data_IF_537497767984
#
_entry.id   IF_537497767984
#
_cell.length_a   1.000
_cell.length_b   1.000
_cell.length_c   1.000
_cell.angle_alpha   90.00
_cell.angle_beta   90.00
_cell.angle_gamma   90.00
#
_symmetry.space_group_name_H-M   'P 1'
#
loop_
_entity.id
_entity.type
_entity.pdbx_description
1 polymer ?
#
# COMPACT_ATOMS: atom_id res chain seq x y z
N UNK A 1 -0.94 -5.47 -24.81
CA UNK A 1 -2.26 -6.11 -23.86
C UNK A 1 -1.44 -5.42 -22.51
N UNK A 2 -1.63 -3.69 -22.64
CA UNK A 2 -1.18 -2.93 -21.05
C UNK A 2 -2.36 -3.09 -20.53
N UNK A 3 -3.62 -2.90 -20.90
CA UNK A 3 -4.86 -2.91 -20.05
C UNK A 3 -5.15 -4.33 -19.23
N UNK A 4 -4.49 -5.60 -19.17
CA UNK A 4 -4.28 -6.28 -18.62
C UNK A 4 -3.39 -6.23 -16.95
N UNK A 5 -2.35 -5.56 -17.02
CA UNK A 5 -1.50 -5.22 -15.81
C UNK A 5 -1.87 -4.09 -15.00
N UNK A 6 -3.18 -3.10 -15.69
CA UNK A 6 -3.38 -1.85 -14.94
C UNK A 6 -4.31 -2.85 -14.60
N UNK A 7 -5.32 -3.52 -14.92
CA UNK A 7 -6.37 -4.17 -13.98
C UNK A 7 -5.48 -4.95 -12.96
N UNK A 8 -4.68 -5.47 -12.94
CA UNK A 8 -3.52 -6.27 -11.79
C UNK A 8 -3.42 -5.19 -10.59
N UNK A 9 -3.13 -3.56 -11.07
CA UNK A 9 -3.20 -2.71 -10.08
C UNK A 9 -4.46 -2.41 -9.31
N UNK A 10 -5.67 -2.67 -10.30
CA UNK A 10 -6.96 -1.97 -9.44
C UNK A 10 -7.06 -3.13 -8.55
N UNK A 11 -6.84 -4.30 -9.13
CA UNK A 11 -6.72 -5.56 -8.13
C UNK A 11 -5.86 -5.30 -6.58
N UNK A 12 -4.89 -4.93 -6.83
CA UNK A 12 -3.93 -4.70 -5.79
C UNK A 12 -5.03 -3.46 -4.73
N UNK A 13 -5.39 -2.22 -5.53
CA UNK A 13 -6.52 -1.03 -4.55
C UNK A 13 -7.36 -1.85 -4.04
N UNK A 14 -7.84 -3.04 -4.72
CA UNK A 14 -9.35 -3.97 -3.90
C UNK A 14 -8.91 -4.80 -3.13
N UNK A 15 -7.51 -5.47 -2.81
CA UNK A 15 -6.91 -5.84 -1.61
C UNK A 15 -6.66 -5.39 -0.92
N UNK A 16 -6.24 -4.18 -0.73
CA UNK A 16 -5.84 -2.84 0.42
C UNK A 16 -7.10 -2.50 1.00
N UNK A 17 -7.63 -2.14 0.19
CA UNK A 17 -9.44 -1.36 0.50
C UNK A 17 -10.25 -2.69 1.40
N UNK A 18 -10.24 -4.01 1.21
CA UNK A 18 -10.68 -5.45 1.78
C UNK A 18 -9.78 -5.49 3.43
N UNK A 19 -8.53 -5.18 2.88
CA UNK A 19 -7.64 -5.58 4.01
C UNK A 19 -7.66 -4.48 4.82
N UNK A 20 -7.88 -3.04 4.68
CA UNK A 20 -8.41 -1.79 5.71
C UNK A 20 -9.30 -2.32 6.66
N UNK A 21 -10.53 -2.97 5.97
CA UNK A 21 -11.61 -3.19 6.43
C UNK A 21 -11.12 -4.40 7.91
N UNK A 22 -10.47 -5.40 7.47
CA UNK A 22 -9.99 -6.65 8.09
C UNK A 22 -8.53 -6.20 9.40
N UNK A 23 -8.49 -4.96 9.02
CA UNK A 23 -6.91 -4.57 10.14
C UNK A 23 -7.95 -4.04 11.34
N UNK A 24 -8.98 -3.27 11.25
CA UNK A 24 -9.50 -2.32 12.78
C UNK A 24 -8.99 -3.34 14.32
N UNK A 25 -9.86 -4.32 14.24
CA UNK A 25 -9.90 -5.04 15.36
C UNK A 25 -8.12 -5.43 15.74
N UNK A 26 -7.62 -6.04 14.78
CA UNK A 26 -6.50 -6.49 15.60
C UNK A 26 -5.12 -5.04 15.61
N UNK A 27 -5.57 -4.61 15.02
CA UNK A 27 -4.44 -3.12 14.91
C UNK A 27 -4.57 -2.04 16.68
N UNK A 28 -6.21 -2.49 16.68
CA UNK A 28 -6.62 -1.46 17.48
C UNK A 28 -6.24 -2.65 19.16
N UNK A 29 -5.87 -4.02 19.21
CA UNK A 29 -5.57 -5.05 19.73
C UNK A 29 -3.90 -4.85 20.54
N UNK A 30 -3.45 -4.97 18.91
CA UNK A 30 -1.55 -5.01 19.27
C UNK A 30 -1.35 -4.07 19.22
N UNK A 31 -1.67 -2.53 18.75
CA UNK A 31 -1.09 -1.29 18.38
C UNK A 31 -0.59 -1.69 17.25
N UNK A 32 -0.25 -0.62 16.39
CA UNK A 32 -0.28 -0.17 15.20
C UNK A 32 1.09 -0.70 14.60
N UNK A 33 2.27 -0.31 15.38
CA UNK A 33 3.53 -1.30 14.98
C UNK A 33 3.73 -2.97 15.03
N UNK A 34 2.54 -3.24 16.32
CA UNK A 34 2.68 -4.69 16.56
C UNK A 34 2.16 -5.54 15.66
N UNK A 35 1.11 -5.05 15.42
CA UNK A 35 0.07 -5.60 14.03
C UNK A 35 0.83 -5.56 13.22
N UNK A 36 1.90 -4.02 12.15
CA UNK A 36 2.46 -4.58 10.84
C UNK A 36 3.39 -5.60 11.26
N UNK A 37 4.12 -5.91 12.45
CA UNK A 37 5.61 -6.54 12.42
C UNK A 37 4.62 -8.16 12.62
N UNK A 38 3.44 -8.07 13.02
CA UNK A 38 3.21 -9.51 12.93
C UNK A 38 2.27 -9.99 11.62
N UNK A 39 1.67 -8.78 11.27
CA UNK A 39 0.94 -9.06 9.56
C UNK A 39 2.34 -9.53 8.96
N UNK A 40 3.21 -8.92 9.05
CA UNK A 40 4.37 -9.22 7.82
C UNK A 40 5.47 -10.17 8.53
N UNK A 41 5.54 -10.86 9.42
CA UNK A 41 5.91 -12.42 9.66
C UNK A 41 4.73 -13.38 9.30
N UNK A 42 3.70 -13.10 9.36
CA UNK A 42 2.88 -14.11 8.50
C UNK A 42 2.64 -13.92 7.30
N UNK A 43 3.20 -13.23 6.56
CA UNK A 43 3.11 -12.75 5.35
C UNK A 43 4.20 -13.64 4.53
N UNK A 44 5.44 -12.62 5.47
CA UNK A 44 6.82 -13.77 5.23
C UNK A 44 6.59 -14.97 4.71
N UNK A 45 5.85 -15.82 5.69
CA UNK A 45 6.02 -17.31 5.56
C UNK A 45 4.92 -18.00 4.87
N UNK A 46 3.60 -17.41 4.59
CA UNK A 46 2.80 -17.67 3.26
C UNK A 46 3.56 -17.54 2.10
N UNK A 47 4.30 -16.68 1.91
CA UNK A 47 4.99 -15.92 0.64
C UNK A 47 6.34 -16.74 0.57
N UNK A 48 6.90 -17.76 1.35
CA UNK A 48 7.96 -18.57 1.44
C UNK A 48 7.48 -19.58 1.22
N UNK A 49 6.28 -20.22 1.85
CA UNK A 49 5.87 -21.23 1.32
C UNK A 49 4.77 -21.67 -0.03
N UNK A 50 4.54 -20.65 -0.37
CA UNK A 50 4.09 -20.34 -1.98
C UNK A 50 4.97 -20.37 -3.10
N UNK A 51 6.26 -19.65 -2.41
CA UNK A 51 7.61 -19.46 -3.25
C UNK A 51 7.52 -21.10 -3.64
N UNK A 52 8.05 -21.95 -2.55
CA UNK A 52 8.32 -23.05 -2.38
C UNK A 52 7.63 -24.59 -2.84
N UNK A 53 6.39 -23.64 -3.16
CA UNK A 53 5.40 -25.08 -3.44
C UNK A 53 4.36 -24.68 -4.83
N UNK A 54 3.57 -23.65 -4.96
CA UNK A 54 2.97 -22.80 -5.87
C UNK A 54 3.45 -22.10 -6.98
N UNK A 55 4.57 -21.67 -7.07
CA UNK A 55 5.20 -20.72 -7.96
C UNK A 55 5.49 -21.30 -9.23
N UNK A 56 4.74 -20.48 -10.12
CA UNK A 56 4.77 -21.09 -11.73
C UNK A 56 5.85 -20.40 -12.48
N UNK A 57 6.80 -19.57 -11.88
CA UNK A 57 7.77 -19.03 -12.31
C UNK A 57 9.28 -18.94 -11.75
N UNK A 58 9.01 -20.57 -11.46
CA UNK A 58 10.27 -20.98 -10.61
C UNK A 58 10.81 -20.95 -9.05
N UNK A 59 9.88 -19.91 -8.81
CA UNK A 59 10.22 -19.67 -7.10
C UNK A 59 11.06 -18.77 -7.12
N UNK A 60 12.17 -18.83 -6.18
CA UNK A 60 13.41 -18.22 -5.61
C UNK A 60 14.54 -18.29 -6.37
N UNK A 61 14.73 -19.74 -7.09
CA UNK A 61 15.74 -19.75 -8.17
C UNK A 61 15.39 -19.14 -9.30
N UNK A 62 14.62 -17.92 -9.56
CA UNK A 62 14.23 -17.49 -10.99
C UNK A 62 15.06 -15.95 -10.18
N UNK A 63 15.35 -16.04 -8.85
CA UNK A 63 15.79 -14.82 -8.67
C UNK A 63 17.49 -14.34 -8.99
N UNK A 64 17.70 -13.39 -10.43
CA UNK A 64 19.42 -13.58 -10.14
C UNK A 64 19.61 -12.65 -8.72
N UNK A 65 21.22 -13.31 -9.29
CA UNK A 65 22.23 -12.78 -7.81
C UNK A 65 22.20 -11.41 -7.42
N UNK A 66 21.99 -10.53 -8.82
CA UNK A 66 22.03 -9.26 -8.54
C UNK A 66 20.87 -8.58 -7.95
N UNK A 67 19.38 -9.31 -7.86
CA UNK A 67 18.09 -8.83 -7.73
C UNK A 67 17.93 -8.48 -6.63
N UNK A 68 18.76 -9.39 -5.73
CA UNK A 68 18.47 -9.75 -4.11
C UNK A 68 18.91 -8.10 -3.17
N UNK A 69 19.82 -7.59 -3.72
CA UNK A 69 19.85 -6.30 -3.17
C UNK A 69 18.88 -4.73 -3.55
N UNK A 70 18.38 -5.16 -4.86
CA UNK A 70 17.45 -3.77 -5.24
C UNK A 70 16.02 -4.37 -4.48
N UNK A 71 15.58 -5.90 -4.35
CA UNK A 71 14.51 -6.24 -3.22
C UNK A 71 14.51 -5.78 -1.93
N UNK A 72 15.71 -6.48 -1.14
CA UNK A 72 16.10 -5.88 -0.09
C UNK A 72 15.96 -4.20 0.35
N UNK A 73 16.77 -3.68 -0.32
CA UNK A 73 16.54 -1.87 -0.22
C UNK A 73 15.19 -1.65 -0.35
N UNK A 74 14.49 -2.28 -1.37
CA UNK A 74 12.84 -2.06 -2.15
C UNK A 74 11.55 -2.26 -0.71
N UNK A 75 11.92 -3.14 -0.03
CA UNK A 75 11.93 -3.84 1.29
C UNK A 75 12.04 -3.16 2.49
N UNK A 76 12.91 -2.64 2.65
CA UNK A 76 13.20 -1.53 3.46
C UNK A 76 12.56 -0.17 3.45
N UNK A 77 13.06 0.30 2.23
CA UNK A 77 12.63 1.66 2.30
C UNK A 77 10.97 1.94 2.10
N UNK A 78 10.45 1.02 1.33
CA UNK A 78 8.49 1.04 1.23
C UNK A 78 8.32 0.25 2.30
N UNK A 79 8.42 -0.87 2.73
CA UNK A 79 7.66 -1.50 3.64
C UNK A 79 8.05 -1.29 5.31
N UNK A 80 9.35 -1.36 5.52
CA UNK A 80 9.95 -1.11 6.91
C UNK A 80 9.50 0.53 6.85
N UNK A 81 10.45 1.21 6.26
CA UNK A 81 10.87 3.13 6.79
C UNK A 81 9.04 3.36 5.89
N UNK A 82 8.68 3.35 4.70
CA UNK A 82 7.30 3.23 4.66
C UNK A 82 6.43 3.67 5.39
N UNK A 83 6.15 2.60 6.35
CA UNK A 83 5.08 1.92 7.11
C UNK A 83 5.26 2.79 8.64
N UNK A 84 6.37 2.91 8.98
CA UNK A 84 7.11 3.65 10.18
C UNK A 84 6.52 4.78 10.09
N UNK A 85 6.80 5.26 9.08
CA UNK A 85 6.80 6.89 9.19
C UNK A 85 5.18 6.80 8.59
N UNK A 86 4.37 6.50 7.99
CA UNK A 86 2.89 6.41 7.45
C UNK A 86 2.28 6.13 9.38
N UNK A 87 2.66 5.50 10.09
CA UNK A 87 1.87 5.25 11.20
C UNK A 87 2.26 6.05 11.99
N UNK A 88 3.19 6.37 12.37
CA UNK A 88 3.98 7.66 13.07
C UNK A 88 3.11 9.18 12.78
N UNK A 89 2.60 9.21 11.46
CA UNK A 89 1.82 10.28 10.47
C UNK A 89 0.57 10.25 11.35
N UNK A 90 0.02 8.45 10.94
CA UNK A 90 -1.37 8.80 11.28
C UNK A 90 -1.62 8.89 13.20
N UNK A 91 -0.87 8.86 13.86
CA UNK A 91 -0.14 8.92 15.30
C UNK A 91 -0.58 10.25 15.35
N UNK A 92 -0.30 11.78 14.75
CA UNK A 92 -0.10 12.96 14.59
C UNK A 92 -1.58 13.37 14.30
N UNK A 93 -1.50 13.31 12.64
CA UNK A 93 -2.54 13.77 11.94
C UNK A 93 -4.04 13.10 11.79
N UNK A 94 -4.25 11.94 12.42
CA UNK A 94 -5.29 11.48 12.44
C UNK A 94 -4.86 10.20 10.97
N UNK A 95 -5.43 9.16 10.33
CA UNK A 95 -5.43 8.30 9.39
C UNK A 95 -5.78 9.01 8.39
N UNK A 96 -7.12 9.69 8.36
CA UNK A 96 -7.77 10.50 7.32
C UNK A 96 -6.69 11.82 6.34
N UNK A 97 -5.97 12.76 7.33
CA UNK A 97 -5.36 13.44 6.94
C UNK A 97 -3.59 12.73 6.51
N UNK A 98 -3.32 11.96 6.91
CA UNK A 98 -2.23 11.07 6.66
C UNK A 98 -2.54 9.89 5.43
N UNK A 99 -3.44 9.35 5.13
CA UNK A 99 -4.13 8.95 3.81
C UNK A 99 -4.21 10.15 2.69
N UNK A 100 -4.69 10.70 2.83
CA UNK A 100 -4.53 12.02 1.86
C UNK A 100 -3.18 12.17 1.39
N UNK A 101 -1.91 12.61 2.23
CA UNK A 101 -0.92 12.75 1.91
C UNK A 101 0.18 11.70 1.42
N UNK A 102 -0.41 10.49 1.75
CA UNK A 102 0.37 9.27 1.45
C UNK A 102 -0.39 9.08 -0.13
N UNK A 103 -1.74 9.20 -0.10
CA UNK A 103 -2.01 9.27 -1.74
C UNK A 103 -1.37 10.37 -2.55
N UNK A 104 -0.09 11.01 -2.44
CA UNK A 104 0.67 11.87 -3.35
C UNK A 104 1.62 11.14 -3.70
N UNK A 105 1.88 9.97 -3.24
CA UNK A 105 3.00 8.73 -3.85
C UNK A 105 2.88 8.42 -5.23
N UNK A 106 1.80 8.51 -5.61
CA UNK A 106 1.33 8.32 -7.27
C UNK A 106 1.99 9.29 -8.01
N UNK A 107 2.19 10.75 -7.42
CA UNK A 107 2.55 12.03 -8.34
C UNK A 107 4.25 11.78 -7.93
N UNK A 108 4.64 11.24 -6.70
CA UNK A 108 5.68 10.95 -6.83
C UNK A 108 6.41 9.81 -7.66
N UNK A 109 5.52 8.78 -7.60
CA UNK A 109 5.97 7.57 -8.85
C UNK A 109 5.96 7.97 -10.20
N UNK A 110 4.98 8.84 -10.61
CA UNK A 110 5.14 9.53 -11.52
C UNK A 110 6.11 10.65 -12.03
N UNK A 111 6.40 11.27 -11.40
CA UNK A 111 7.69 11.93 -11.36
C UNK A 111 8.71 10.76 -11.33
N UNK A 112 9.44 10.55 -10.85
CA UNK A 112 10.24 8.95 -10.67
C UNK A 112 10.42 8.66 -11.45
N UNK A 113 9.21 8.13 -12.17
CA UNK A 113 9.56 7.36 -13.60
C UNK A 113 9.33 8.08 -14.73
N UNK A 114 9.19 9.19 -14.92
CA UNK A 114 9.50 9.97 -16.01
C UNK A 114 11.03 10.40 -15.95
N UNK A 115 11.54 11.08 -14.89
CA UNK A 115 12.70 11.38 -14.42
C UNK A 115 13.75 10.15 -14.50
N UNK A 116 13.83 9.45 -13.81
CA UNK A 116 14.79 8.19 -13.87
C UNK A 116 14.82 6.85 -14.74
N UNK A 117 13.62 6.68 -15.26
CA UNK A 117 13.12 5.52 -15.98
C UNK A 117 13.08 5.65 -17.35
N UNK A 118 12.41 7.20 -17.11
CA UNK A 118 12.26 7.86 -19.07
C UNK A 118 10.78 7.69 -19.87
N UNK A 119 10.07 6.89 -18.62
CA UNK A 119 8.89 6.20 -19.10
C UNK A 119 7.83 7.96 -19.43
N UNK A 120 6.89 7.94 -20.44
CA UNK A 120 6.22 8.98 -21.04
C UNK A 120 4.71 8.48 -20.81
N UNK A 121 4.45 9.61 -19.77
CA UNK A 121 2.84 9.21 -19.82
C UNK A 121 2.49 10.57 -21.10
N UNK A 122 0.92 9.63 -21.45
CA UNK A 122 0.75 10.64 -22.65
C UNK A 122 -0.65 11.33 -22.05
N UNK A 123 -0.81 12.41 -22.94
CA UNK A 123 -1.81 13.39 -21.70
C UNK A 123 -3.00 12.80 -21.63
N UNK A 124 -3.54 11.51 -22.46
CA UNK A 124 -4.82 11.64 -21.87
C UNK A 124 -4.58 10.68 -20.71
N UNK A 125 -3.47 9.65 -20.19
CA UNK A 125 -3.43 9.18 -18.96
C UNK A 125 -2.80 10.19 -18.06
N UNK A 126 -1.80 11.04 -18.49
CA UNK A 126 -2.06 12.24 -17.60
C UNK A 126 -3.14 12.89 -16.95
N UNK A 127 -4.27 13.36 -17.77
CA UNK A 127 -5.50 13.77 -17.64
C UNK A 127 -6.58 12.88 -15.95
N UNK A 128 -6.17 11.98 -17.30
CA UNK A 128 -7.15 10.47 -16.14
C UNK A 128 -6.16 9.97 -14.59
N UNK A 129 -5.04 10.70 -14.37
CA UNK A 129 -4.30 10.56 -13.33
C UNK A 129 -4.32 11.44 -12.60
N UNK A 130 -4.75 12.91 -12.92
CA UNK A 130 -5.05 13.95 -11.90
C UNK A 130 -6.30 13.77 -11.88
N UNK A 131 -7.27 13.42 -12.50
CA UNK A 131 -8.84 13.72 -12.47
C UNK A 131 -8.65 12.17 -11.30
N UNK A 132 -8.09 10.92 -11.00
CA UNK A 132 -7.98 9.79 -10.08
C UNK A 132 -7.84 10.39 -8.89
N UNK A 133 -6.36 11.14 -8.84
CA UNK A 133 -6.09 11.76 -7.55
C UNK A 133 -7.19 13.07 -6.84
N UNK A 134 -7.61 13.61 -7.72
CA UNK A 134 -8.08 14.55 -7.40
C UNK A 134 -9.33 13.91 -6.43
N UNK A 135 -9.78 12.88 -7.36
CA UNK A 135 -10.63 11.92 -6.81
C UNK A 135 -10.95 11.29 -5.41
N UNK A 136 -9.88 10.81 -5.16
CA UNK A 136 -9.37 10.37 -4.14
C UNK A 136 -9.54 11.00 -3.29
N UNK A 137 -8.44 11.83 -3.43
CA UNK A 137 -8.18 13.36 -2.75
C UNK A 137 -9.68 13.94 -1.60
N UNK A 138 -10.70 13.85 -2.85
CA UNK A 138 -11.85 14.44 -2.21
C UNK A 138 -12.96 13.27 -1.48
N UNK A 139 -12.96 12.52 -2.26
CA UNK A 139 -13.76 11.28 -1.42
C UNK A 139 -12.94 11.15 0.17
N UNK A 140 -11.51 11.03 0.36
CA UNK A 140 -11.11 11.32 1.21
C UNK A 140 -11.63 12.24 2.41
N UNK A 141 -11.14 13.42 1.85
CA UNK A 141 -11.02 14.76 2.80
C UNK A 141 -12.75 15.25 2.85
N UNK A 142 -13.62 14.98 1.65
CA UNK A 142 -15.38 14.89 1.98
C UNK A 142 -16.13 14.11 2.68
N UNK A 143 -15.68 12.75 2.57
CA UNK A 143 -16.55 11.58 2.62
C UNK A 143 -16.69 10.87 4.12
N UNK A 144 -16.84 12.08 4.94
CA UNK A 144 -16.78 12.25 6.63
C UNK A 144 -18.20 12.49 6.66
N UNK A 145 -19.10 11.87 7.43
CA UNK A 145 -20.60 12.35 8.23
C UNK A 145 -19.79 13.41 9.46
N UNK A 146 -20.25 14.19 9.98
CA UNK A 146 -20.18 15.19 10.72
C UNK A 146 -20.10 14.59 12.62
N UNK A 147 -20.83 13.28 12.79
CA UNK A 147 -20.99 12.80 13.51
C UNK A 147 -20.40 11.46 13.83
N UNK A 148 -19.16 10.82 12.95
CA UNK A 148 -18.41 10.25 13.08
C UNK A 148 -16.92 10.64 13.74
N UNK A 149 -16.94 11.65 14.34
CA UNK A 149 -15.76 12.11 14.81
C UNK A 149 -15.01 10.89 15.84
N UNK A 150 -14.29 10.30 15.49
CA UNK A 150 -13.62 9.16 16.03
C UNK A 150 -12.03 10.00 16.78
N UNK A 151 -12.18 8.91 18.18
CA UNK A 151 -11.30 9.94 19.21
C UNK A 151 -9.76 9.68 18.94
N UNK A 152 -9.55 8.90 17.77
CA UNK A 152 -8.49 8.75 16.63
C UNK A 152 -7.53 10.34 15.84
N UNK A 153 -8.81 11.19 15.66
CA UNK A 153 -8.91 12.29 14.86
C UNK A 153 -8.64 13.31 15.23
N UNK A 154 -7.94 13.40 16.47
CA UNK A 154 -7.63 14.22 17.57
C UNK A 154 -6.13 14.78 17.71
N UNK A 155 -5.47 15.93 17.28
CA UNK A 155 -4.21 15.93 16.77
C UNK A 155 -3.49 16.03 18.34
N UNK A 156 -2.87 14.85 17.90
CA UNK A 156 -1.50 14.33 18.77
C UNK A 156 -0.23 14.95 18.54
N UNK A 157 0.36 16.53 18.95
CA UNK A 157 1.70 16.61 18.52
C UNK A 157 1.69 17.64 17.42
N UNK A 158 3.19 17.97 16.90
CA UNK A 158 3.31 19.28 15.81
C UNK A 158 2.64 18.55 14.42
N UNK A 159 1.48 19.06 14.06
CA UNK A 159 1.08 19.01 12.84
C UNK A 159 1.80 19.05 11.34
N UNK A 160 3.17 19.89 11.71
CA UNK A 160 4.33 19.83 10.48
C UNK A 160 5.20 18.35 10.75
N UNK A 161 5.35 17.83 11.55
CA UNK A 161 6.37 16.71 11.34
C UNK A 161 5.22 15.67 11.03
N UNK A 162 3.75 15.87 11.22
CA UNK A 162 3.31 14.93 10.77
C UNK A 162 2.85 14.48 9.99
N UNK A 163 2.58 15.80 8.63
CA UNK A 163 2.71 16.21 7.27
C UNK A 163 4.08 15.50 6.85
N UNK A 164 5.39 16.32 7.47
CA UNK A 164 6.46 15.63 6.58
C UNK A 164 6.47 13.76 6.84
N UNK A 165 6.59 13.80 7.79
CA UNK A 165 5.78 12.10 7.80
C UNK A 165 5.55 11.07 6.95
N UNK A 166 4.50 11.79 6.48
CA UNK A 166 3.42 11.34 5.74
C UNK A 166 3.68 10.99 4.06
N UNK A 167 4.47 12.96 3.98
CA UNK A 167 5.44 12.94 2.72
C UNK A 167 6.26 11.90 2.65
N UNK A 168 7.06 11.72 3.55
CA UNK A 168 8.33 10.65 3.60
C UNK A 168 7.52 9.57 3.52
N UNK A 169 6.73 9.01 3.95
CA UNK A 169 6.15 7.62 3.83
C UNK A 169 5.71 7.60 1.70
N UNK A 170 5.01 8.28 1.24
CA UNK A 170 4.87 8.23 0.02
C UNK A 170 6.11 8.88 -0.58
N UNK A 171 7.29 9.45 -0.34
CA UNK A 171 8.13 9.04 -1.03
C UNK A 171 8.52 7.59 -1.01
N UNK A 172 9.10 7.13 -0.04
CA UNK A 172 9.08 5.67 0.73
C UNK A 172 8.73 4.74 -0.52
N UNK A 173 7.08 5.01 -0.10
CA UNK A 173 6.43 3.77 -1.19
C UNK A 173 6.91 4.09 -2.94
N UNK A 174 7.00 5.41 -3.38
CA UNK A 174 7.54 5.66 -4.65
C UNK A 174 8.86 5.00 -5.19
N UNK A 175 9.73 5.34 -4.00
CA UNK A 175 11.17 4.96 -4.64
C UNK A 175 11.08 3.42 -3.82
N UNK A 176 10.65 2.58 -3.43
CA UNK A 176 10.36 1.27 -3.42
C UNK A 176 9.42 0.66 -4.72
N UNK A 177 9.04 1.02 -5.62
CA UNK A 177 8.52 0.87 -6.52
C UNK A 177 9.59 1.31 -7.70
N UNK A 178 9.94 2.10 -7.42
CA UNK A 178 11.38 2.49 -8.79
C UNK A 178 12.02 1.67 -8.50
N UNK A 179 12.86 1.11 -7.32
CA UNK A 179 13.89 0.31 -7.16
C UNK A 179 13.84 -1.29 -7.41
N UNK A 180 12.16 -1.66 -7.31
CA UNK A 180 11.72 -2.92 -7.82
C UNK A 180 11.36 -2.63 -9.41
N UNK A 181 11.39 -2.05 -10.10
CA UNK A 181 10.74 -2.30 -11.47
C UNK A 181 11.62 -2.95 -12.38
N UNK A 182 13.33 -2.35 -12.07
CA UNK A 182 14.35 -2.95 -12.95
C UNK A 182 14.02 -4.69 -13.00
N UNK A 183 13.94 -4.72 -11.37
CA UNK A 183 14.22 -6.37 -11.15
C UNK A 183 12.53 -7.05 -12.03
N UNK A 184 11.54 -6.18 -11.87
CA UNK A 184 10.51 -6.79 -12.39
C UNK A 184 10.37 -6.94 -13.84
N UNK A 185 11.05 -6.04 -14.50
CA UNK A 185 11.22 -6.48 -16.11
C UNK A 185 11.75 -7.76 -16.65
N UNK A 186 12.71 -7.61 -15.65
CA UNK A 186 13.93 -9.13 -16.23
C UNK A 186 13.03 -10.50 -16.44
N UNK A 187 13.16 -10.97 -17.48
CA UNK A 187 12.52 -12.34 -17.91
C UNK A 187 12.49 -13.35 -16.59
N UNK A 188 11.81 -14.10 -16.64
CA UNK A 188 11.79 -14.83 -15.58
C UNK A 188 11.38 -15.03 -14.13
N UNK A 189 11.94 -13.76 -13.21
CA UNK A 189 11.68 -13.07 -12.47
C UNK A 189 10.69 -13.58 -11.74
N UNK A 190 10.33 -13.76 -10.48
CA UNK A 190 8.98 -14.64 -9.91
C UNK A 190 8.84 -13.20 -8.92
N UNK A 191 7.61 -12.80 -9.42
CA UNK A 191 6.74 -11.98 -8.61
C UNK A 191 6.59 -12.45 -7.04
N UNK A 192 6.15 -13.66 -6.84
CA UNK A 192 5.63 -14.04 -4.98
C UNK A 192 7.17 -14.14 -4.60
N UNK A 193 7.99 -14.41 -5.29
CA UNK A 193 9.88 -14.68 -4.88
C UNK A 193 10.01 -13.73 -4.51
N UNK A 194 10.16 -12.09 -5.35
CA UNK A 194 10.62 -10.85 -5.24
C UNK A 194 9.82 -10.42 -3.69
N UNK A 195 8.33 -10.64 -3.62
CA UNK A 195 7.32 -10.09 -2.42
C UNK A 195 8.19 -10.87 -1.39
N UNK A 196 8.03 -11.75 -1.36
CA UNK A 196 8.58 -13.00 -0.18
C UNK A 196 10.15 -12.27 0.02
N UNK A 197 11.17 -12.06 -0.56
CA UNK A 197 12.11 -11.25 -0.23
C UNK A 197 12.30 -9.97 0.41
N UNK A 198 11.04 -8.97 -0.03
CA UNK A 198 10.99 -7.64 0.66
C UNK A 198 10.38 -7.61 1.48
N UNK A 199 9.30 -8.41 2.18
CA UNK A 199 8.54 -8.50 3.30
C UNK A 199 9.49 -8.94 4.37
N UNK A 200 10.39 -9.80 3.91
CA UNK A 200 11.20 -10.93 4.83
C UNK A 200 12.24 -9.69 5.53
N UNK A 201 12.95 -9.02 4.11
CA UNK A 201 13.75 -8.04 4.79
C UNK A 201 12.91 -6.80 6.06
N UNK A 202 11.49 -6.39 5.93
CA UNK A 202 11.17 -5.36 6.34
C UNK A 202 10.77 -6.09 7.52
N UNK A 203 10.12 -7.62 7.57
CA UNK A 203 10.30 -8.00 8.98
C UNK A 203 11.11 -7.96 9.59
N UNK A 204 12.25 -8.41 9.28
CA UNK A 204 14.15 -8.45 9.89
C UNK A 204 13.60 -6.83 10.50
N UNK A 205 13.80 -6.22 10.29
CA UNK A 205 13.87 -4.73 10.46
C UNK A 205 13.12 -4.49 11.23
N UNK A 206 11.34 -4.66 11.40
CA UNK A 206 10.48 -4.37 12.49
C UNK A 206 11.02 -5.37 13.99
N UNK A 207 11.40 -6.33 13.64
CA UNK A 207 11.92 -7.17 15.06
C UNK A 207 13.45 -6.56 15.61
N UNK A 208 14.45 -5.71 14.47
CA UNK A 208 15.10 -5.08 14.96
C UNK A 208 14.85 -3.53 16.01
N UNK A 209 13.17 -2.92 15.42
CA UNK A 209 13.26 -1.99 15.98
C UNK A 209 12.41 -2.03 17.46
N UNK A 210 11.84 -3.39 17.42
CA UNK A 210 11.37 -3.59 18.56
C UNK A 210 12.77 -4.18 19.96
N UNK A 211 13.99 -4.64 19.15
CA UNK A 211 14.80 -5.04 19.73
C UNK A 211 15.16 -3.65 20.82
N UNK A 212 15.66 -2.84 19.76
CA UNK A 212 16.16 -1.17 20.13
C UNK A 212 15.90 -1.01 21.14
N UNK A 213 14.79 -1.33 21.52
CA UNK A 213 13.37 -0.58 22.69
C UNK A 213 12.62 0.60 22.59
N UNK A 214 12.40 0.75 21.19
CA UNK A 214 11.82 1.66 21.04
C UNK A 214 9.94 1.25 21.21
N UNK A 215 9.52 2.15 22.00
CA UNK A 215 8.80 1.96 22.92
C UNK A 215 7.25 1.81 22.33
N UNK A 216 6.85 2.19 20.81
CA UNK A 216 5.74 2.38 20.28
C UNK A 216 5.90 1.11 19.34
N UNK A 217 6.84 0.14 19.25
CA UNK A 217 7.00 -1.46 18.89
C UNK A 217 6.56 -2.34 19.66
N UNK A 218 6.51 -1.59 21.11
CA UNK A 218 5.98 -2.80 21.88
C UNK A 218 4.15 -2.96 21.43
N UNK A 219 3.72 -4.11 22.04
CA UNK A 219 2.46 -4.73 21.42
C UNK A 219 1.64 -4.09 22.57
N UNK A 220 0.07 -3.67 22.81
CA UNK A 220 -0.71 -3.07 23.54
C UNK A 220 -1.02 -4.05 24.42
N UNK A 221 -1.68 -5.41 23.63
CA UNK A 221 -1.83 -6.07 24.35
C UNK A 221 -1.22 -7.74 23.79
N UNK A 222 -1.21 -8.76 24.52
CA UNK A 222 -0.84 -9.78 24.16
C UNK A 222 -1.18 -10.38 22.67
N UNK A 223 -0.91 -10.94 22.21
CA UNK A 223 -1.51 -11.76 20.56
C UNK A 223 -2.24 -12.86 21.23
N UNK A 224 -3.22 -12.75 20.80
CA UNK A 224 -4.44 -14.09 20.68
C UNK A 224 -3.94 -14.77 19.49
N UNK A 225 -4.60 -16.11 19.62
CA UNK A 225 -5.44 -17.02 18.52
C UNK A 225 -5.92 -16.15 17.37
N UNK A 226 -7.00 -15.94 17.99
CA UNK A 226 -8.23 -15.23 16.92
C UNK A 226 -7.70 -13.72 16.47
N UNK A 227 -6.62 -12.80 16.90
CA UNK A 227 -6.15 -11.73 16.71
C UNK A 227 -5.56 -12.26 15.43
N UNK A 228 -4.06 -13.19 15.82
CA UNK A 228 -3.17 -13.29 14.47
C UNK A 228 -3.80 -13.87 13.83
N UNK A 229 -4.62 -14.82 13.71
CA UNK A 229 -5.54 -15.26 12.67
C UNK A 229 -6.24 -14.66 11.57
N UNK A 230 -6.73 -13.08 12.20
CA UNK A 230 -7.41 -11.96 11.49
C UNK A 230 -6.04 -11.39 10.95
N UNK A 231 -5.45 -11.03 11.57
CA UNK A 231 -3.46 -10.46 11.13
C UNK A 231 -3.16 -11.33 9.92
N UNK A 232 -3.14 -12.41 10.24
CA UNK A 232 -2.93 -13.78 8.83
C UNK A 232 -3.48 -13.12 7.52
N UNK A 233 -4.84 -13.53 7.68
CA UNK A 233 -5.96 -12.93 6.85
C UNK A 233 -5.50 -11.59 5.91
N UNK A 234 -5.59 -10.48 6.83
CA UNK A 234 -5.35 -9.48 6.55
C UNK A 234 -3.86 -9.21 5.98
N UNK A 235 -3.06 -9.92 6.53
CA UNK A 235 -1.61 -9.62 6.06
C UNK A 235 -1.70 -10.83 4.38
N UNK A 236 -2.65 -12.03 4.34
CA UNK A 236 -2.78 -12.36 3.21
C UNK A 236 -3.42 -11.55 2.13
N UNK A 237 -3.98 -11.13 2.15
CA UNK A 237 -5.06 -10.11 0.93
C UNK A 237 -4.31 -8.86 1.18
N UNK A 238 -3.90 -8.19 1.94
CA UNK A 238 -3.34 -6.99 1.39
C UNK A 238 -1.82 -6.79 0.94
N UNK A 239 -1.48 -7.47 1.73
CA UNK A 239 0.37 -7.57 2.07
C UNK A 239 1.11 -8.76 0.71
N UNK A 240 -0.04 -10.27 0.91
CA UNK A 240 0.46 -11.46 0.30
C UNK A 240 -0.07 -10.91 -1.17
N UNK A 241 -1.41 -10.80 -1.41
CA UNK A 241 -2.36 -10.49 -2.68
C UNK A 241 -1.57 -9.64 -3.14
N UNK A 242 -2.31 -8.28 -2.72
CA UNK A 242 -1.92 -6.73 -2.97
C UNK A 242 -0.76 -6.52 -3.56
N UNK A 243 0.14 -6.47 -2.55
CA UNK A 243 1.48 -6.35 -2.49
C UNK A 243 1.94 -7.24 -4.58
N UNK A 244 2.33 -8.39 -4.39
CA UNK A 244 2.48 -9.42 -5.58
C UNK A 244 1.89 -9.40 -6.78
N UNK A 245 0.51 -8.27 -6.59
CA UNK A 245 -0.06 -7.51 -7.61
C UNK A 245 0.24 -6.63 -8.15
N UNK A 246 0.79 -5.45 -7.25
CA UNK A 246 1.60 -4.67 -7.87
C UNK A 246 2.65 -5.07 -8.34
N UNK A 247 3.68 -5.69 -7.98
CA UNK A 247 4.62 -6.08 -8.38
C UNK A 247 4.71 -6.82 -10.13
N UNK A 248 3.19 -8.25 -9.80
CA UNK A 248 3.21 -8.03 -11.50
C UNK A 248 2.66 -7.37 -12.47
N UNK A 249 2.22 -6.26 -12.02
CA UNK A 249 1.77 -4.69 -12.80
C UNK A 249 2.52 -3.89 -13.26
N UNK A 250 4.30 -4.23 -12.40
CA UNK A 250 5.57 -3.70 -12.58
C UNK A 250 6.25 -4.08 -13.51
N UNK A 251 5.73 -5.43 -13.92
CA UNK A 251 6.71 -6.27 -15.33
C UNK A 251 6.19 -5.20 -16.78
N UNK A 252 4.96 -4.89 -16.97
CA UNK A 252 4.64 -3.88 -18.01
C UNK A 252 4.20 -2.94 -18.52
N UNK A 253 3.48 -2.34 -16.94
CA UNK A 253 3.58 -1.21 -16.34
C UNK A 253 3.77 -0.05 -15.73
N UNK A 254 3.63 1.14 -16.46
CA UNK A 254 4.37 2.49 -15.96
C UNK A 254 4.36 2.54 -14.15
N UNK A 255 5.61 2.90 -13.81
CA UNK A 255 5.40 2.98 -12.27
C UNK A 255 4.64 3.75 -11.74
N UNK A 256 4.41 5.37 -12.97
CA UNK A 256 3.38 6.09 -12.27
C UNK A 256 1.85 5.46 -12.13
N UNK A 257 1.92 4.78 -13.06
CA UNK A 257 0.46 4.49 -13.96
C UNK A 257 -0.86 3.64 -13.37
N UNK A 258 0.78 2.44 -12.70
CA UNK A 258 0.76 1.29 -11.50
C UNK A 258 0.30 1.99 -9.85
N UNK A 259 1.02 3.28 -9.94
CA UNK A 259 1.11 3.40 -8.27
C UNK A 259 -0.32 4.48 -8.34
N UNK A 260 -0.78 5.65 -9.59
CA UNK A 260 -1.90 6.07 -9.66
C UNK A 260 -3.66 4.78 -9.36
N UNK A 261 -3.28 3.96 -10.26
CA UNK A 261 -4.48 2.71 -10.26
C UNK A 261 -4.48 2.13 -8.83
N UNK A 262 -3.31 1.62 -8.16
CA UNK A 262 -3.18 1.47 -7.02
C UNK A 262 -3.64 2.12 -5.48
N UNK A 263 -3.65 3.37 -5.78
CA UNK A 263 -4.12 4.22 -4.89
C UNK A 263 -5.78 5.07 -4.86
N UNK A 264 -6.39 4.14 -6.05
CA UNK A 264 -7.95 3.96 -6.11
C UNK A 264 -8.40 3.28 -4.56
N UNK A 265 -7.64 2.74 -3.90
CA UNK A 265 -7.98 1.69 -2.41
C UNK A 265 -9.18 2.99 -1.62
N UNK A 266 -9.03 3.43 -1.76
CA UNK A 266 -9.71 4.40 -0.29
C UNK A 266 -11.41 4.46 -0.88
N UNK A 267 -11.17 5.12 -2.11
CA UNK A 267 -12.65 5.09 -3.02
C UNK A 267 -13.50 3.07 -3.03
N UNK A 268 -12.67 2.57 -3.29
CA UNK A 268 -12.67 0.85 -3.18
C UNK A 268 -13.67 1.13 -2.02
N UNK A 269 -13.16 1.22 -0.79
CA UNK A 269 -13.44 1.10 0.80
C UNK A 269 -15.10 1.82 0.75
N UNK A 270 -15.29 2.74 -0.05
CA UNK A 270 -16.82 3.38 0.48
C UNK A 270 -17.70 2.32 0.50
N UNK A 271 -17.86 1.82 -1.11
CA UNK A 271 -18.94 0.70 -0.84
C UNK A 271 -19.23 -0.24 0.36
N UNK A 272 -17.88 -0.63 0.42
CA UNK A 272 -17.60 -2.02 1.54
C UNK A 272 -17.89 -1.13 3.22
N UNK A 273 -17.62 -0.36 3.44
CA UNK A 273 -17.86 0.42 4.68
C UNK A 273 -19.61 0.60 4.36
N UNK A 274 -19.71 1.02 3.79
CA UNK A 274 -21.43 1.22 3.21
C UNK A 274 -21.86 -0.08 3.44
N UNK A 275 -21.85 -1.69 3.20
CA UNK A 275 -21.99 -2.31 3.19
C UNK A 275 -22.24 -2.79 4.54
N UNK A 276 -21.16 -2.68 5.27
CA UNK A 276 -20.65 -3.18 6.96
C UNK A 276 -21.88 -2.19 7.72
N UNK A 277 -21.45 -1.05 7.74
CA UNK A 277 -22.38 0.23 8.51
C UNK A 277 -23.38 0.24 8.54
N UNK A 278 -24.04 -0.23 7.09
CA UNK A 278 -25.50 -0.06 6.81
C UNK A 278 -25.87 1.76 6.54
N UNK A 279 -24.74 2.20 6.43
CA UNK A 279 -24.81 3.78 6.64
C UNK A 279 -24.27 4.16 5.37
N UNK A 280 -25.20 4.97 4.23
CA UNK A 280 -24.25 5.78 2.48
C UNK A 280 -23.63 6.22 2.95
N UNK A 281 -22.40 6.24 2.64
CA UNK A 281 -21.12 7.52 2.58
C UNK A 281 -21.60 8.83 2.43
N UNK A 282 -21.30 9.93 2.74
CA UNK A 282 -21.28 11.47 2.51
C UNK A 282 -21.38 11.77 1.16
N UNK A 283 -22.23 12.66 0.54
CA UNK A 283 -22.78 12.70 -1.08
C UNK A 283 -21.50 13.13 -1.77
N UNK A 284 -20.65 14.10 -1.24
CA UNK A 284 -19.39 14.26 -1.63
C UNK A 284 -17.99 13.03 -1.65
N UNK A 285 -18.01 12.19 -1.18
CA UNK A 285 -17.33 10.84 -1.32
C UNK A 285 -18.15 10.42 -2.30
N UNK A 286 -18.83 10.29 -2.88
CA UNK A 286 -19.93 10.01 -4.42
C UNK A 286 -18.99 10.80 -5.55
N UNK A 287 -19.02 12.18 -5.48
CA UNK A 287 -18.15 12.56 -5.91
C UNK A 287 -16.91 12.45 -6.15
N UNK A 288 -16.40 12.43 -5.70
CA UNK A 288 -14.87 11.93 -5.36
C UNK A 288 -15.01 10.63 -6.05
N UNK A 289 -15.92 9.41 -5.92
CA UNK A 289 -15.98 8.10 -6.14
C UNK A 289 -15.94 8.24 -8.13
N UNK A 290 -16.91 9.50 -8.30
CA UNK A 290 -17.37 9.09 -9.83
C UNK A 290 -15.73 9.88 -10.56
N UNK A 291 -15.26 10.83 -10.03
CA UNK A 291 -14.04 11.60 -10.71
C UNK A 291 -12.81 10.24 -10.74
N UNK A 292 -12.98 9.48 -10.02
CA UNK A 292 -11.77 8.45 -9.77
C UNK A 292 -12.01 7.53 -10.75
N UNK A 293 -13.17 7.28 -10.80
CA UNK A 293 -13.79 6.43 -12.00
C UNK A 293 -13.57 6.99 -13.35
N UNK A 294 -14.02 8.12 -13.36
CA UNK A 294 -13.87 8.75 -15.16
C UNK A 294 -12.14 8.83 -15.28
N UNK A 295 -11.34 9.61 -13.92
CA UNK A 295 -10.24 9.35 -14.60
C UNK A 295 -9.34 7.61 -14.52
N UNK A 296 -9.96 6.55 -13.55
CA UNK A 296 -9.52 5.42 -14.40
C UNK A 296 -9.55 4.79 -15.59
N UNK A 297 -11.01 5.25 -16.12
CA UNK A 297 -11.19 4.90 -17.06
C UNK A 297 -10.14 5.89 -18.36
N UNK A 298 -10.35 6.82 -18.29
CA UNK A 298 -9.10 7.64 -19.09
C UNK A 298 -7.73 6.84 -19.44
N UNK A 299 -7.36 6.34 -18.11
CA UNK A 299 -6.04 5.64 -18.08
C UNK A 299 -6.54 4.29 -19.07
N UNK A 300 -7.10 3.69 -18.06
CA UNK A 300 -7.13 2.03 -19.13
C UNK A 300 -7.21 2.17 -20.52
N UNK A 301 -8.34 3.42 -21.21
CA UNK A 301 -8.39 3.71 -22.43
C UNK A 301 -7.67 4.00 -23.47
N UNK A 302 -5.93 4.40 -22.93
CA UNK A 302 -5.37 5.00 -23.31
C UNK A 302 -4.57 4.17 -24.34
#
# INVERSE_FOLDING_TARGET
MPAAYDLLALGAAACWALGSLISVGPSRHLGAFAFSRWRMLLVALMLWVATLTLSPWGGWQSLPPQSWWPLALSGLVGIFVGDVALFAAMNRLGPRRAGVLFATHAAFSAVLGFVVLGERIGLQAALGGVLTLAGVMTAILLGRRHDDAHAWEADRGHVGAGVLLALLAALCQALASLIVKPVMITPGVDPIAASAVRVSVATLAQFALLASGFAAARPTQRPTFAVLVQTGVNGFVAMGMGMTLVLVALKNGDVGTVAILSSVSPVLLLPLLWLRLGRPPAPAAWLGAGLTVVGTALILLR
#
